data_IF_035185287184
#
_entry.id   IF_035185287184
#
_cell.length_a   1.000
_cell.length_b   1.000
_cell.length_c   1.000
_cell.angle_alpha   90.00
_cell.angle_beta   90.00
_cell.angle_gamma   90.00
#
_symmetry.space_group_name_H-M   'P 1'
#
loop_
_entity.id
_entity.type
_entity.pdbx_description
1 polymer ?
#
# COMPACT_ATOMS: atom_id res chain seq x y z
N UNK A 1 -3.54 11.92 -14.16
CA UNK A 1 -4.39 11.54 -13.16
C UNK A 1 -5.71 10.59 -13.86
N UNK A 2 -5.84 9.46 -12.62
CA UNK A 2 -6.90 8.63 -13.34
C UNK A 2 -8.15 9.12 -13.07
N UNK A 3 -9.43 8.84 -13.86
CA UNK A 3 -10.77 9.32 -13.98
C UNK A 3 -11.37 8.36 -13.36
N UNK A 4 -11.59 8.49 -12.19
CA UNK A 4 -13.04 7.70 -11.39
C UNK A 4 -14.55 7.41 -11.38
N UNK A 5 -14.68 6.61 -12.23
CA UNK A 5 -16.32 7.13 -12.29
C UNK A 5 -16.99 6.45 -11.44
N UNK A 6 -17.87 7.50 -10.81
CA UNK A 6 -18.75 6.94 -9.76
C UNK A 6 -19.91 6.74 -10.03
N UNK A 7 -21.17 5.55 -9.96
CA UNK A 7 -22.46 5.09 -10.91
C UNK A 7 -22.97 5.41 -9.58
N UNK A 8 -24.02 5.51 -10.85
CA UNK A 8 -25.60 6.14 -9.11
C UNK A 8 -26.11 5.50 -8.30
N UNK A 9 -26.56 6.08 -7.18
CA UNK A 9 -26.98 4.60 -6.05
C UNK A 9 -27.57 3.45 -6.61
N UNK A 10 -28.63 3.56 -7.82
CA UNK A 10 -29.58 2.10 -8.06
C UNK A 10 -28.34 1.47 -8.74
N UNK A 11 -27.66 1.77 -9.65
CA UNK A 11 -26.09 1.43 -10.29
C UNK A 11 -25.43 0.47 -9.57
N UNK A 12 -24.97 1.16 -8.23
CA UNK A 12 -24.11 0.67 -6.88
C UNK A 12 -24.73 -0.50 -6.50
N UNK A 13 -26.14 -0.54 -6.35
CA UNK A 13 -26.73 -1.40 -5.54
C UNK A 13 -27.15 -2.21 -6.04
N UNK A 14 -27.28 -2.28 -7.51
CA UNK A 14 -27.99 -3.60 -8.81
C UNK A 14 -26.81 -4.11 -8.94
N UNK A 15 -25.23 -3.34 -8.93
CA UNK A 15 -24.07 -4.23 -9.25
C UNK A 15 -23.61 -4.94 -8.22
N UNK A 16 -23.89 -4.04 -7.09
CA UNK A 16 -23.44 -4.79 -5.53
C UNK A 16 -24.02 -6.37 -5.51
N UNK A 17 -25.54 -6.48 -5.75
CA UNK A 17 -26.46 -7.48 -5.81
C UNK A 17 -26.03 -8.47 -7.06
N UNK A 18 -25.79 -8.21 -7.89
CA UNK A 18 -24.91 -9.45 -8.97
C UNK A 18 -23.63 -9.98 -8.46
N UNK A 19 -22.81 -8.75 -7.95
CA UNK A 19 -21.57 -9.23 -7.34
C UNK A 19 -21.57 -10.40 -6.05
N UNK A 20 -22.32 -9.98 -5.16
CA UNK A 20 -23.17 -10.61 -4.14
C UNK A 20 -23.23 -11.97 -4.51
N UNK A 21 -24.08 -12.17 -5.79
CA UNK A 21 -24.48 -13.91 -6.78
C UNK A 21 -23.53 -14.51 -7.53
N UNK A 22 -22.75 -13.88 -8.09
CA UNK A 22 -21.44 -14.14 -8.71
C UNK A 22 -19.75 -14.78 -7.66
N UNK A 23 -19.86 -13.60 -6.69
CA UNK A 23 -18.82 -14.12 -5.31
C UNK A 23 -18.90 -15.45 -5.48
N UNK A 24 -19.69 -16.28 -4.62
CA UNK A 24 -19.73 -17.52 -4.75
C UNK A 24 -19.27 -18.99 -5.72
N UNK A 25 -19.66 -18.56 -6.67
CA UNK A 25 -19.43 -19.09 -8.64
C UNK A 25 -18.29 -19.21 -8.24
N UNK A 26 -17.56 -18.02 -8.46
CA UNK A 26 -16.18 -17.76 -9.35
C UNK A 26 -15.20 -17.76 -8.20
N UNK A 27 -15.11 -17.67 -6.66
CA UNK A 27 -14.27 -18.11 -5.50
C UNK A 27 -13.58 -19.16 -5.44
N UNK A 28 -14.02 -20.38 -5.74
CA UNK A 28 -13.87 -21.38 -6.53
C UNK A 28 -12.90 -21.89 -7.21
N UNK A 29 -13.12 -20.70 -8.46
CA UNK A 29 -12.27 -21.04 -9.36
C UNK A 29 -11.40 -19.99 -9.36
N UNK A 30 -10.93 -19.47 -8.88
CA UNK A 30 -9.91 -18.62 -8.66
C UNK A 30 -8.44 -19.53 -8.67
N UNK A 31 -7.43 -19.00 -8.79
CA UNK A 31 -5.97 -19.75 -8.55
C UNK A 31 -5.93 -19.09 -7.04
N UNK A 32 -5.06 -19.88 -6.33
CA UNK A 32 -4.34 -19.65 -5.36
C UNK A 32 -3.86 -18.72 -4.64
N UNK A 33 -2.71 -18.33 -6.09
CA UNK A 33 -1.68 -17.51 -6.51
C UNK A 33 -2.80 -16.11 -6.43
N UNK A 34 -3.88 -16.04 -6.85
CA UNK A 34 -4.61 -14.74 -6.47
C UNK A 34 -5.15 -13.86 -5.18
N UNK A 35 -5.05 -12.93 -5.21
CA UNK A 35 -4.84 -12.14 -3.64
C UNK A 35 -5.43 -11.11 -3.58
N UNK A 36 -5.67 -10.11 -4.72
CA UNK A 36 -6.31 -8.88 -4.81
C UNK A 36 -8.39 -9.03 -5.18
N UNK A 37 -8.62 -8.19 -4.50
CA UNK A 37 -10.12 -8.32 -4.59
C UNK A 37 -11.06 -9.51 -3.71
N UNK A 38 -10.36 -10.38 -2.86
CA UNK A 38 -10.82 -11.61 -2.76
C UNK A 38 -11.17 -11.45 -1.38
N UNK A 39 -12.45 -11.91 -0.81
CA UNK A 39 -12.22 -12.52 0.87
C UNK A 39 -11.36 -13.14 1.31
N UNK A 40 -11.15 -13.00 2.39
CA UNK A 40 -10.20 -13.74 3.39
C UNK A 40 -8.80 -13.63 2.88
N UNK A 41 -8.30 -12.96 1.91
CA UNK A 41 -6.86 -12.78 1.54
C UNK A 41 -6.49 -11.61 1.16
N UNK A 42 -5.45 -11.49 1.68
CA UNK A 42 -4.52 -9.90 2.00
C UNK A 42 -3.57 -9.57 1.08
N UNK A 43 -2.85 -8.22 0.72
CA UNK A 43 -1.28 -8.01 0.90
C UNK A 43 -0.18 -8.70 1.21
N UNK A 44 -0.98 -8.79 2.32
CA UNK A 44 0.14 -9.43 3.24
C UNK A 44 0.22 -10.46 2.92
N UNK A 45 -0.54 -11.47 2.48
CA UNK A 45 -0.06 -13.37 2.39
C UNK A 45 0.01 -13.23 1.51
N UNK A 46 0.03 -12.89 -0.07
CA UNK A 46 0.65 -12.08 -1.20
C UNK A 46 1.77 -12.19 -1.02
N UNK A 47 2.73 -11.16 -0.15
CA UNK A 47 4.54 -11.09 0.03
C UNK A 47 4.65 -12.34 0.51
N UNK A 48 3.84 -12.82 1.99
CA UNK A 48 4.83 -14.14 2.54
C UNK A 48 4.86 -15.38 1.90
N UNK A 49 3.73 -14.93 0.65
CA UNK A 49 3.52 -16.48 -0.74
C UNK A 49 5.20 -16.42 -1.51
N UNK A 50 5.25 -14.67 -1.54
CA UNK A 50 6.78 -14.70 -2.62
C UNK A 50 7.61 -15.26 -1.87
N UNK A 51 8.06 -14.67 -0.22
CA UNK A 51 9.13 -15.08 0.49
C UNK A 51 8.75 -17.04 0.81
N UNK A 52 8.22 -17.41 0.74
CA UNK A 52 7.91 -19.06 0.67
C UNK A 52 8.32 -19.31 -0.19
N UNK A 53 8.03 -19.26 -1.37
CA UNK A 53 8.80 -19.42 -3.00
C UNK A 53 10.32 -19.16 -3.02
N UNK A 54 10.48 -17.70 -2.55
CA UNK A 54 11.92 -17.46 -2.34
C UNK A 54 12.98 -18.42 -1.41
N UNK A 55 12.17 -19.25 -0.49
CA UNK A 55 12.77 -20.28 0.47
C UNK A 55 12.86 -21.58 -0.38
N UNK A 56 12.08 -21.75 -1.01
CA UNK A 56 12.33 -22.76 -2.18
C UNK A 56 12.90 -22.69 -3.40
N UNK A 57 13.71 -21.47 -3.27
CA UNK A 57 15.20 -21.32 -4.55
C UNK A 57 14.55 -20.73 -5.40
N UNK A 58 13.11 -19.93 -5.44
CA UNK A 58 12.41 -19.05 -6.74
C UNK A 58 12.76 -17.69 -6.34
N UNK A 59 14.38 -17.57 -6.95
CA UNK A 59 15.04 -15.95 -6.40
C UNK A 59 15.02 -14.94 -7.49
N UNK A 60 14.60 -15.16 -8.68
CA UNK A 60 13.92 -14.43 -10.07
C UNK A 60 12.57 -14.33 -9.91
N UNK A 61 12.32 -12.72 -9.88
CA UNK A 61 10.87 -12.26 -10.25
C UNK A 61 10.59 -11.66 -11.60
N UNK A 62 9.24 -12.37 -12.73
CA UNK A 62 9.47 -11.32 -13.64
C UNK A 62 7.83 -10.33 -12.93
N UNK A 63 7.98 -9.09 -12.99
CA UNK A 63 7.11 -8.23 -12.29
C UNK A 63 6.87 -7.31 -13.69
N UNK A 64 5.33 -7.84 -13.88
CA UNK A 64 4.29 -7.37 -15.15
C UNK A 64 3.12 -5.87 -14.42
N UNK A 65 3.82 -5.22 -15.48
CA UNK A 65 2.67 -4.17 -14.83
C UNK A 65 1.46 -3.83 -15.86
N UNK A 66 0.60 -3.91 -16.32
CA UNK A 66 -0.65 -3.67 -17.33
C UNK A 66 -0.75 -2.13 -17.22
N UNK A 67 -1.38 -1.75 -18.44
CA UNK A 67 -1.16 -0.64 -19.04
C UNK A 67 -2.54 -0.25 -18.79
N UNK A 68 -3.61 0.57 -18.17
CA UNK A 68 -4.15 1.02 -17.57
C UNK A 68 -5.20 -0.01 -17.88
N UNK A 69 -4.70 -1.38 -16.98
CA UNK A 69 -5.79 -2.49 -17.17
C UNK A 69 -7.01 -2.47 -17.01
N UNK A 70 -7.83 -1.33 -16.69
CA UNK A 70 -9.90 -1.39 -16.12
C UNK A 70 -10.13 -0.57 -17.67
N UNK A 71 -9.04 0.25 -17.82
CA UNK A 71 -9.62 0.77 -19.06
C UNK A 71 -9.25 0.10 -20.65
N UNK A 72 -9.06 -1.34 -20.84
CA UNK A 72 -8.69 -1.69 -21.77
C UNK A 72 -9.22 -3.75 -21.87
N UNK A 73 -9.64 -3.47 -20.69
CA UNK A 73 -10.51 -4.68 -20.54
C UNK A 73 -11.27 -4.76 -22.30
N UNK A 74 -11.10 -6.44 -22.66
CA UNK A 74 -12.20 -6.60 -23.93
C UNK A 74 -13.63 -7.29 -23.73
N UNK A 75 -14.61 -6.13 -23.73
CA UNK A 75 -15.59 -6.87 -23.78
C UNK A 75 -16.33 -8.22 -24.31
N UNK A 76 -15.54 -8.68 -25.64
CA UNK A 76 -16.08 -9.87 -25.75
C UNK A 76 -15.43 -10.93 -25.05
N UNK A 77 -14.08 -10.89 -24.63
CA UNK A 77 -13.30 -12.12 -24.26
C UNK A 77 -14.30 -12.04 -22.69
N UNK A 78 -14.68 -11.05 -22.34
CA UNK A 78 -15.09 -11.02 -20.82
C UNK A 78 -16.22 -12.10 -20.38
N UNK A 79 -17.54 -11.22 -21.75
CA UNK A 79 -18.73 -11.72 -21.98
C UNK A 79 -18.69 -13.13 -21.99
N UNK A 80 -17.69 -14.00 -22.88
CA UNK A 80 -17.19 -15.37 -23.51
C UNK A 80 -16.77 -15.58 -22.11
N UNK A 81 -15.96 -15.09 -21.22
CA UNK A 81 -15.55 -15.64 -19.75
C UNK A 81 -16.47 -15.99 -18.73
N UNK A 82 -17.38 -14.93 -18.54
CA UNK A 82 -18.83 -14.87 -17.48
C UNK A 82 -19.83 -16.24 -18.15
N UNK A 83 -19.79 -16.63 -19.57
CA UNK A 83 -21.06 -17.45 -20.13
C UNK A 83 -20.23 -18.55 -19.85
N UNK A 84 -18.99 -18.95 -19.63
CA UNK A 84 -18.95 -19.78 -18.83
C UNK A 84 -19.72 -20.76 -17.80
N UNK A 85 -19.76 -20.19 -16.93
CA UNK A 85 -19.72 -20.37 -15.41
C UNK A 85 -21.40 -19.81 -15.03
N UNK A 86 -21.64 -18.44 -15.28
CA UNK A 86 -23.19 -18.14 -15.60
C UNK A 86 -24.16 -18.42 -16.79
N UNK A 87 -24.90 -19.32 -16.13
CA UNK A 87 -25.83 -20.12 -17.08
C UNK A 87 -27.29 -18.88 -17.34
N UNK A 88 -27.53 -18.22 -16.58
CA UNK A 88 -28.60 -17.38 -17.11
C UNK A 88 -28.15 -15.89 -17.68
N UNK A 89 -28.62 -15.87 -18.84
CA UNK A 89 -27.79 -14.78 -20.14
C UNK A 89 -28.49 -13.58 -19.91
N UNK A 90 -29.98 -13.61 -18.80
CA UNK A 90 -30.09 -12.31 -18.75
C UNK A 90 -29.16 -11.50 -17.82
N UNK A 91 -28.57 -12.16 -16.91
CA UNK A 91 -27.50 -11.70 -16.32
C UNK A 91 -26.01 -11.16 -16.81
N UNK A 92 -25.76 -11.95 -17.69
CA UNK A 92 -24.73 -11.14 -18.63
C UNK A 92 -25.11 -10.46 -19.58
N UNK A 93 -25.88 -10.28 -20.29
CA UNK A 93 -26.49 -9.56 -21.26
C UNK A 93 -26.44 -7.63 -20.02
N UNK A 94 -27.13 -7.66 -18.61
CA UNK A 94 -27.49 -6.93 -17.79
C UNK A 94 -25.66 -6.17 -17.80
N UNK A 95 -24.46 -7.17 -17.12
CA UNK A 95 -23.09 -7.12 -17.26
C UNK A 95 -22.61 -6.47 -18.20
N UNK A 96 -23.28 -6.78 -19.60
CA UNK A 96 -22.94 -5.82 -21.08
C UNK A 96 -23.30 -5.19 -21.21
N UNK A 97 -24.24 -4.41 -20.72
CA UNK A 97 -24.91 -3.22 -20.71
C UNK A 97 -24.23 -2.25 -20.10
N UNK A 98 -24.22 -2.70 -18.37
CA UNK A 98 -22.71 -2.30 -17.82
C UNK A 98 -21.88 -1.48 -18.42
N UNK A 99 -21.04 -2.82 -19.28
CA UNK A 99 -19.64 -2.15 -19.42
C UNK A 99 -19.72 -1.23 -20.40
N UNK A 100 -21.32 -1.41 -21.79
CA UNK A 100 -21.55 -0.41 -22.43
C UNK A 100 -21.81 0.81 -22.06
N UNK A 101 -22.41 1.31 -21.06
CA UNK A 101 -23.17 1.92 -20.97
C UNK A 101 -22.54 3.69 -20.67
N UNK A 102 -21.00 3.82 -21.14
CA UNK A 102 -20.66 4.67 -21.27
C UNK A 102 -20.16 5.47 -19.84
N UNK A 103 -19.12 6.67 -20.00
CA UNK A 103 -19.04 7.61 -18.89
C UNK A 103 -19.47 9.14 -19.18
N UNK A 104 -20.21 9.60 -18.10
CA UNK A 104 -20.79 10.89 -18.15
C UNK A 104 -19.19 12.24 -18.45
N UNK A 105 -18.78 12.87 -18.47
CA UNK A 105 -17.40 13.62 -18.78
C UNK A 105 -18.21 15.37 -18.88
N UNK A 106 -17.94 15.92 -18.29
CA UNK A 106 -18.76 17.22 -18.44
C UNK A 106 -19.91 17.52 -18.90
N UNK A 107 -20.96 16.71 -18.55
CA UNK A 107 -22.60 16.39 -18.83
C UNK A 107 -22.16 16.16 -20.37
N UNK A 108 -21.60 15.20 -20.93
CA UNK A 108 -21.78 14.59 -22.41
C UNK A 108 -21.14 12.96 -21.91
N UNK A 109 -22.19 11.84 -22.50
CA UNK A 109 -21.66 10.65 -22.32
C UNK A 109 -20.80 10.35 -23.24
N UNK A 110 -19.88 9.74 -22.93
CA UNK A 110 -18.87 9.04 -23.96
C UNK A 110 -18.81 7.52 -23.13
N UNK A 111 -19.05 7.17 -25.26
CA UNK A 111 -19.70 5.63 -24.96
C UNK A 111 -17.94 5.02 -24.75
N UNK A 112 -18.17 3.71 -24.35
CA UNK A 112 -17.05 2.97 -23.87
C UNK A 112 -17.41 1.58 -25.16
N UNK A 113 -15.78 1.22 -25.91
CA UNK A 113 -16.46 -0.06 -26.08
C UNK A 113 -15.18 -0.58 -25.41
N UNK A 114 -14.46 -0.54 -24.62
CA UNK A 114 -13.70 -1.47 -24.09
C UNK A 114 -13.51 -0.91 -22.78
N UNK A 115 -12.93 -1.42 -21.52
CA UNK A 115 -12.47 -1.51 -20.33
C UNK A 115 -13.88 -1.42 -19.24
N UNK A 116 -13.57 -1.40 -18.25
CA UNK A 116 -14.44 -1.09 -17.03
C UNK A 116 -14.90 -0.21 -15.97
N UNK A 117 -15.79 0.30 -16.02
CA UNK A 117 -15.69 1.70 -15.22
C UNK A 117 -14.76 1.78 -14.09
N UNK A 118 -13.75 2.24 -14.03
CA UNK A 118 -13.03 2.43 -12.70
C UNK A 118 -14.16 3.19 -11.70
N UNK A 119 -14.59 2.51 -10.35
CA UNK A 119 -15.34 2.48 -9.26
C UNK A 119 -16.45 2.24 -9.16
N UNK A 120 -16.93 1.59 -10.45
CA UNK A 120 -17.62 0.39 -9.70
C UNK A 120 -17.75 -0.70 -9.49
N UNK A 121 -18.93 -1.44 -8.03
CA UNK A 121 -18.88 -2.35 -7.05
C UNK A 121 -18.45 -3.79 -8.20
N UNK A 122 -19.02 -4.05 -9.32
CA UNK A 122 -18.79 -4.65 -9.82
C UNK A 122 -17.36 -5.26 -10.76
N UNK A 123 -16.59 -4.05 -10.89
CA UNK A 123 -15.57 -4.23 -11.89
C UNK A 123 -14.48 -5.06 -11.11
N UNK A 124 -13.76 -4.78 -9.83
CA UNK A 124 -12.57 -5.76 -9.41
C UNK A 124 -13.05 -7.21 -9.42
N UNK A 125 -14.69 -8.03 -9.77
CA UNK A 125 -14.85 -9.20 -9.84
C UNK A 125 -14.38 -9.52 -11.12
N UNK A 126 -14.90 -8.61 -11.79
CA UNK A 126 -15.02 -8.60 -13.77
C UNK A 126 -13.14 -8.55 -14.00
N UNK A 127 -12.63 -7.99 -12.91
CA UNK A 127 -11.38 -7.97 -13.50
C UNK A 127 -10.31 -9.00 -12.90
N UNK A 128 -10.26 -9.76 -11.83
CA UNK A 128 -10.45 -11.21 -11.86
C UNK A 128 -10.88 -12.65 -12.36
N UNK A 129 -12.30 -12.33 -12.76
CA UNK A 129 -12.42 -12.99 -13.70
C UNK A 129 -11.45 -13.20 -14.92
N UNK A 130 -11.54 -12.09 -15.78
CA UNK A 130 -10.50 -11.54 -16.82
C UNK A 130 -9.08 -12.40 -16.72
N UNK A 131 -8.19 -12.09 -15.89
CA UNK A 131 -7.16 -12.72 -15.48
C UNK A 131 -7.16 -14.04 -14.80
N UNK A 132 -7.98 -13.94 -14.40
CA UNK A 132 -8.28 -16.04 -14.06
C UNK A 132 -7.79 -16.66 -15.28
N UNK A 133 -7.61 -16.52 -15.97
CA UNK A 133 -7.35 -17.22 -17.47
C UNK A 133 -6.07 -17.03 -17.13
N UNK A 134 -5.08 -15.98 -17.02
CA UNK A 134 -3.80 -15.93 -17.38
C UNK A 134 -2.82 -16.85 -16.03
N UNK A 135 -4.17 -16.66 -15.07
CA UNK A 135 -3.18 -17.35 -13.41
C UNK A 135 -3.46 -18.70 -13.57
N UNK A 136 -4.59 -19.35 -13.97
CA UNK A 136 -4.79 -20.97 -14.66
C UNK A 136 -3.99 -21.57 -15.05
N UNK A 137 -3.80 -20.43 -16.60
CA UNK A 137 -2.30 -21.21 -17.79
C UNK A 137 -1.13 -20.97 -16.99
N UNK A 138 -0.61 -19.68 -16.08
CA UNK A 138 0.58 -20.77 -15.78
C UNK A 138 0.48 -21.66 -14.46
N UNK A 139 -0.38 -21.48 -13.75
CA UNK A 139 -0.39 -22.56 -13.02
C UNK A 139 -0.63 -24.06 -13.76
N UNK A 140 -1.21 -24.42 -14.43
CA UNK A 140 -1.15 -25.39 -15.34
C UNK A 140 0.58 -25.51 -15.30
N UNK A 141 1.24 -24.61 -16.15
CA UNK A 141 2.82 -24.66 -16.50
C UNK A 141 4.09 -24.69 -15.33
N UNK A 142 3.41 -24.92 -13.71
CA UNK A 142 3.88 -25.30 -12.77
C UNK A 142 4.67 -24.26 -12.16
N UNK A 143 4.44 -22.65 -12.99
CA UNK A 143 4.95 -21.76 -12.65
C UNK A 143 4.40 -20.89 -11.56
N UNK A 144 5.61 -20.64 -10.56
CA UNK A 144 4.52 -19.78 -9.43
C UNK A 144 4.11 -18.53 -9.59
N UNK A 145 2.79 -18.54 -9.75
CA UNK A 145 2.27 -16.88 -10.38
C UNK A 145 1.49 -15.88 -8.59
N UNK A 146 1.95 -15.42 -8.20
CA UNK A 146 1.47 -14.11 -7.53
C UNK A 146 0.47 -12.94 -7.87
N UNK A 147 -0.61 -13.08 -7.68
CA UNK A 147 -0.87 -11.20 -8.65
C UNK A 147 -2.14 -10.99 -7.36
N UNK A 148 -1.81 -9.96 -7.46
CA UNK A 148 -2.74 -8.76 -6.43
C UNK A 148 -3.54 -7.06 -7.60
N UNK A 149 -4.59 -7.81 -8.09
CA UNK A 149 -5.14 -7.12 -9.02
C UNK A 149 -4.75 -7.23 -10.38
N UNK A 150 -4.00 -6.31 -10.81
CA UNK A 150 -3.05 -5.87 -11.51
C UNK A 150 -1.89 -5.66 -11.42
N UNK A 151 -1.29 -6.05 -10.29
CA UNK A 151 0.04 -6.57 -10.31
C UNK A 151 0.56 -7.41 -10.24
N UNK A 152 1.21 -8.56 -11.42
CA UNK A 152 1.11 -9.69 -11.06
C UNK A 152 2.92 -9.90 -11.30
N UNK A 153 3.44 -11.43 -10.32
CA UNK A 153 4.88 -11.66 -10.15
C UNK A 153 4.52 -12.58 -10.63
N UNK A 154 5.34 -13.52 -11.39
CA UNK A 154 6.33 -14.98 -11.79
C UNK A 154 7.13 -14.73 -11.20
N UNK A 155 7.69 -16.13 -10.48
CA UNK A 155 8.98 -16.39 -10.30
C UNK A 155 9.54 -17.85 -10.88
N UNK A 156 10.69 -17.40 -10.60
CA UNK A 156 11.68 -18.23 -11.42
C UNK A 156 13.06 -18.85 -10.77
N UNK A 157 13.27 -20.02 -10.91
CA UNK A 157 15.29 -20.60 -10.04
C UNK A 157 15.95 -19.73 -10.90
N UNK A 158 15.81 -19.12 -11.98
CA UNK A 158 16.76 -18.51 -12.87
C UNK A 158 16.88 -17.51 -13.52
N UNK A 159 17.54 -17.07 -13.65
CA UNK A 159 17.63 -15.53 -14.33
C UNK A 159 16.90 -15.81 -16.23
N UNK A 160 17.67 -17.12 -16.72
CA UNK A 160 17.11 -16.77 -17.82
C UNK A 160 16.15 -17.90 -18.20
N UNK A 161 15.44 -18.46 -17.09
CA UNK A 161 13.87 -19.05 -17.05
C UNK A 161 13.19 -17.69 -16.36
N UNK A 162 13.62 -16.86 -15.56
CA UNK A 162 12.62 -15.38 -15.74
C UNK A 162 12.66 -14.56 -16.91
N UNK A 163 13.36 -14.77 -18.04
CA UNK A 163 13.64 -14.01 -19.09
C UNK A 163 12.64 -14.48 -20.12
N UNK A 164 12.65 -15.91 -19.96
CA UNK A 164 11.69 -16.55 -21.04
C UNK A 164 10.15 -16.66 -20.51
N UNK A 165 10.21 -16.72 -18.78
CA UNK A 165 9.07 -16.45 -18.61
C UNK A 165 8.35 -14.99 -18.97
N UNK A 166 8.71 -14.15 -18.79
CA UNK A 166 8.74 -12.83 -19.48
C UNK A 166 7.99 -12.31 -20.68
N UNK A 167 8.79 -13.22 -21.48
CA UNK A 167 8.72 -13.06 -22.92
C UNK A 167 7.31 -14.00 -23.28
N UNK A 168 7.52 -14.68 -22.76
CA UNK A 168 6.02 -15.87 -23.24
C UNK A 168 4.81 -15.13 -21.87
N UNK A 169 4.89 -14.52 -21.15
CA UNK A 169 3.72 -14.30 -20.26
C UNK A 169 3.36 -12.88 -21.01
N UNK A 170 4.48 -11.78 -21.50
CA UNK A 170 3.59 -10.84 -22.70
C UNK A 170 3.05 -11.36 -23.89
N UNK A 171 3.38 -12.13 -24.05
CA UNK A 171 3.14 -12.73 -25.60
C UNK A 171 1.56 -13.40 -24.93
N UNK A 172 0.90 -14.19 -24.19
CA UNK A 172 -0.33 -14.49 -23.74
C UNK A 172 -1.36 -13.61 -23.48
N UNK A 173 -0.56 -12.14 -22.66
CA UNK A 173 -1.44 -11.31 -22.10
C UNK A 173 -1.72 -10.33 -23.55
N UNK A 174 -0.97 -10.29 -24.50
CA UNK A 174 -0.94 -9.57 -25.77
C UNK A 174 -2.28 -10.01 -26.74
N UNK A 175 -1.65 -11.48 -26.89
CA UNK A 175 -2.28 -12.05 -28.46
C UNK A 175 -3.40 -12.74 -27.43
N UNK A 176 -3.29 -13.44 -26.26
CA UNK A 176 -4.82 -14.02 -25.91
C UNK A 176 -5.99 -13.33 -25.14
N UNK A 177 -5.17 -12.41 -24.29
CA UNK A 177 -6.01 -11.50 -23.49
C UNK A 177 -6.32 -9.96 -24.32
N UNK A 178 -5.56 -9.97 -24.95
CA UNK A 178 -5.79 -8.28 -25.46
C UNK A 178 -5.56 -6.62 -24.99
N UNK A 179 -4.10 -8.03 -23.59
CA UNK A 179 -4.32 -6.44 -22.45
C UNK A 179 -3.16 -5.61 -23.17
N UNK A 180 -2.19 -4.74 -23.26
CA UNK A 180 -1.03 -4.17 -23.15
C UNK A 180 -0.43 -3.82 -22.15
N UNK A 181 0.58 -4.50 -22.12
CA UNK A 181 1.97 -4.18 -21.46
C UNK A 181 2.84 -3.80 -21.04
N UNK A 182 2.87 -2.56 -19.86
CA UNK A 182 4.13 -2.10 -19.96
C UNK A 182 5.31 -2.39 -19.91
N UNK A 183 5.88 -2.36 -20.86
CA UNK A 183 7.43 -2.80 -21.23
C UNK A 183 8.45 -1.80 -20.57
N UNK A 184 8.38 -0.81 -20.15
CA UNK A 184 9.09 -0.13 -19.84
C UNK A 184 9.22 -0.29 -17.96
N UNK A 185 8.44 -1.02 -17.45
CA UNK A 185 8.24 -1.63 -15.75
C UNK A 185 8.42 -2.43 -15.86
N UNK A 186 7.27 -3.00 -16.95
CA UNK A 186 7.93 -5.20 -16.96
C UNK A 186 8.94 -5.23 -16.90
N UNK A 187 9.76 -6.19 -16.25
CA UNK A 187 11.34 -7.04 -16.27
C UNK A 187 11.14 -7.96 -14.91
N UNK A 188 12.20 -8.51 -15.86
CA UNK A 188 13.07 -9.56 -15.12
C UNK A 188 14.14 -8.93 -13.77
N UNK A 189 14.36 -9.68 -12.34
CA UNK A 189 14.69 -8.89 -11.13
C UNK A 189 14.99 -9.98 -10.36
N UNK A 190 16.00 -9.62 -9.37
CA UNK A 190 15.89 -10.47 -8.44
C UNK A 190 15.61 -10.41 -7.47
N UNK A 191 14.52 -11.37 -6.41
CA UNK A 191 13.37 -10.93 -5.44
C UNK A 191 14.94 -9.89 -4.26
N UNK A 192 15.84 -10.25 -4.31
CA UNK A 192 16.98 -9.32 -3.35
C UNK A 192 17.05 -8.08 -3.63
N UNK A 193 16.93 -7.74 -5.08
CA UNK A 193 17.71 -6.29 -5.44
C UNK A 193 16.21 -5.48 -5.21
N UNK A 194 17.04 -4.88 -3.96
CA UNK A 194 15.82 -3.85 -3.01
C UNK A 194 15.29 -3.19 -3.86
N UNK A 195 15.86 -2.33 -4.44
CA UNK A 195 15.85 -1.35 -5.70
C UNK A 195 15.03 -1.39 -6.83
N UNK A 196 15.21 -2.86 -7.30
CA UNK A 196 14.12 -2.75 -8.27
C UNK A 196 12.99 -3.92 -7.84
N UNK A 197 13.14 -4.96 -6.99
CA UNK A 197 12.29 -5.68 -6.87
C UNK A 197 11.33 -4.47 -5.69
N UNK A 198 9.58 -4.56 -6.07
CA UNK A 198 8.78 -3.79 -5.56
C UNK A 198 7.73 -4.52 -5.27
N UNK A 199 6.90 -5.20 -5.18
CA UNK A 199 5.49 -6.06 -4.89
C UNK A 199 4.83 -5.15 -3.77
N UNK A 200 3.85 -4.68 -3.96
CA UNK A 200 3.06 -4.10 -2.70
C UNK A 200 4.01 -3.66 -1.93
N UNK A 201 4.68 -2.49 -2.13
CA UNK A 201 5.42 -1.82 -1.38
C UNK A 201 6.54 -2.01 -0.66
N UNK A 202 6.57 -3.72 -0.91
CA UNK A 202 7.67 -4.60 0.17
C UNK A 202 8.42 -4.87 -1.04
N UNK A 203 9.85 -5.29 -0.52
CA UNK A 203 10.87 -6.20 -0.78
C UNK A 203 11.01 -7.56 -0.13
N UNK A 204 11.85 -8.04 -0.62
CA UNK A 204 12.40 -9.18 0.28
C UNK A 204 14.58 -8.89 0.69
N UNK A 205 14.69 -9.58 1.66
CA UNK A 205 16.15 -9.52 2.11
C UNK A 205 16.39 -10.93 3.17
N UNK A 206 17.16 -10.62 2.86
CA UNK A 206 18.74 -12.28 3.42
C UNK A 206 19.01 -11.79 4.50
N UNK A 207 19.44 -12.54 5.17
CA UNK A 207 20.14 -12.78 6.61
C UNK A 207 20.55 -14.15 6.77
N UNK A 208 21.75 -14.62 7.66
CA UNK A 208 22.04 -15.03 8.54
C UNK A 208 20.79 -16.50 8.80
N UNK A 209 19.24 -15.67 9.20
CA UNK A 209 18.70 -16.71 9.53
C UNK A 209 17.54 -16.82 8.65
N UNK A 210 17.85 -16.48 7.68
CA UNK A 210 16.63 -16.64 6.03
C UNK A 210 16.26 -15.29 5.54
N UNK A 211 14.97 -15.72 4.91
CA UNK A 211 14.49 -14.88 4.19
C UNK A 211 13.83 -13.51 4.62
N UNK A 212 13.21 -12.72 4.95
CA UNK A 212 12.38 -11.54 5.23
C UNK A 212 11.77 -10.66 4.48
N UNK A 213 10.85 -10.21 4.56
CA UNK A 213 9.70 -9.10 4.19
C UNK A 213 10.44 -7.49 4.92
N UNK A 214 10.36 -6.74 3.47
CA UNK A 214 11.44 -5.87 4.40
C UNK A 214 10.61 -4.34 3.24
N UNK A 215 10.55 -3.13 4.12
CA UNK A 215 9.72 -2.39 3.48
C UNK A 215 10.49 -1.65 2.02
N UNK A 216 9.59 -1.35 0.81
CA UNK A 216 10.80 -0.89 0.05
C UNK A 216 10.99 0.55 0.05
N UNK A 217 12.09 1.38 -0.03
CA UNK A 217 12.70 2.59 -0.27
C UNK A 217 12.02 3.64 -0.65
N UNK A 218 11.17 3.12 -1.29
CA UNK A 218 10.10 4.48 -1.86
C UNK A 218 9.03 4.47 -0.83
N UNK A 219 8.83 3.68 -0.30
CA UNK A 219 7.49 3.17 0.71
C UNK A 219 8.08 4.14 2.11
N UNK A 220 9.16 3.83 2.32
CA UNK A 220 10.01 4.61 3.72
C UNK A 220 9.82 5.83 3.35
N UNK A 221 10.34 6.48 2.05
CA UNK A 221 10.65 7.70 1.72
C UNK A 221 8.84 8.29 1.76
N UNK A 222 8.23 7.97 1.52
CA UNK A 222 6.76 8.16 1.45
C UNK A 222 6.19 8.21 2.57
N UNK A 223 6.44 7.52 3.58
CA UNK A 223 6.27 7.62 5.11
C UNK A 223 6.74 8.70 5.73
N UNK A 224 7.95 8.75 5.90
CA UNK A 224 8.84 10.04 6.15
C UNK A 224 8.44 10.90 6.27
N UNK A 225 8.24 11.53 4.87
CA UNK A 225 7.73 12.24 4.37
C UNK A 225 6.29 13.32 4.14
N UNK A 226 5.46 11.61 4.60
CA UNK A 226 4.14 12.22 4.85
C UNK A 226 3.72 12.27 7.09
N UNK A 227 4.67 12.04 7.65
CA UNK A 227 4.96 12.46 9.61
C UNK A 227 5.62 13.71 8.91
N UNK A 228 6.78 14.07 8.09
CA UNK A 228 7.40 15.38 7.94
C UNK A 228 6.12 16.26 7.79
N UNK A 229 5.09 16.03 6.96
CA UNK A 229 4.07 17.20 7.16
C UNK A 229 3.09 17.50 7.94
N UNK A 230 2.49 15.97 8.60
CA UNK A 230 1.97 15.99 10.12
C UNK A 230 2.31 16.59 10.93
N UNK A 231 3.87 16.64 11.24
CA UNK A 231 4.63 17.21 12.35
C UNK A 231 5.17 18.41 12.29
N UNK A 232 4.97 19.47 10.98
CA UNK A 232 5.20 20.60 10.49
C UNK A 232 4.56 21.97 11.65
N UNK A 233 5.63 22.11 11.84
CA UNK A 233 5.21 23.68 12.66
C UNK A 233 4.87 24.45 12.44
N UNK A 234 4.60 24.84 11.14
CA UNK A 234 3.88 25.67 9.89
C UNK A 234 2.26 25.91 10.02
N UNK A 235 1.71 23.99 10.33
CA UNK A 235 0.86 23.81 10.02
C UNK A 235 0.03 23.39 11.91
N UNK A 236 1.40 23.29 12.65
CA UNK A 236 0.73 22.92 13.84
C UNK A 236 0.34 24.46 15.03
N UNK A 237 -1.21 24.45 14.55
CA UNK A 237 -1.34 25.28 15.68
C UNK A 237 -1.76 24.83 17.00
N UNK A 238 -2.35 23.76 17.19
CA UNK A 238 -2.37 22.71 18.47
C UNK A 238 -1.64 21.57 18.33
N UNK A 239 -1.00 21.06 19.53
CA UNK A 239 -0.33 19.72 19.66
C UNK A 239 -1.06 18.43 19.54
N UNK A 240 -2.35 18.39 20.15
CA UNK A 240 -3.17 17.36 20.05
C UNK A 240 -3.97 16.99 18.95
N UNK A 241 -4.11 18.03 18.24
CA UNK A 241 -4.95 17.66 17.17
C UNK A 241 -3.87 16.88 15.92
N UNK A 242 -2.50 17.25 15.63
CA UNK A 242 -1.60 16.82 14.98
C UNK A 242 -1.10 15.66 15.58
N UNK A 243 -0.96 15.33 16.98
CA UNK A 243 -0.46 13.96 17.45
C UNK A 243 -2.07 12.74 17.34
N UNK A 244 -3.04 13.58 17.12
CA UNK A 244 -4.29 12.22 16.64
C UNK A 244 -4.25 11.84 15.29
N UNK A 245 -3.68 12.97 14.17
CA UNK A 245 -3.46 12.33 12.74
C UNK A 245 -2.25 12.10 12.67
N UNK A 246 -1.32 12.26 13.28
CA UNK A 246 -0.22 10.95 13.20
C UNK A 246 -0.46 9.64 13.44
N UNK A 247 -0.95 9.66 14.57
CA UNK A 247 -1.16 8.44 15.22
C UNK A 247 -2.53 7.60 14.47
N UNK A 248 -3.49 7.81 13.86
CA UNK A 248 -4.72 7.05 12.58
C UNK A 248 -3.31 6.95 11.57
N UNK A 249 -2.59 7.94 10.42
CA UNK A 249 -1.36 7.53 9.46
C UNK A 249 -1.11 6.62 10.32
N UNK A 250 0.13 6.70 11.04
CA UNK A 250 1.01 5.73 11.88
C UNK A 250 0.51 4.32 11.71
N UNK A 251 -0.81 3.98 12.77
CA UNK A 251 -1.24 3.10 13.00
C UNK A 251 -1.70 2.14 11.89
N UNK A 252 -2.32 2.98 10.50
CA UNK A 252 -2.47 2.66 9.50
C UNK A 252 -1.66 1.86 8.87
N UNK A 253 -0.38 2.63 8.92
CA UNK A 253 0.92 2.22 8.15
C UNK A 253 1.58 0.83 8.38
N UNK A 254 1.66 1.42 9.92
CA UNK A 254 2.15 -0.07 10.87
C UNK A 254 1.22 -1.34 10.46
N UNK A 255 -0.14 -1.25 10.91
CA UNK A 255 -0.69 -2.47 10.38
C UNK A 255 -0.39 -2.68 9.22
N UNK A 256 -0.25 -1.99 8.05
CA UNK A 256 -0.02 -2.67 6.59
C UNK A 256 1.48 -3.43 6.71
N UNK A 257 2.72 -2.97 7.42
CA UNK A 257 3.50 -3.07 6.67
C UNK A 257 4.39 -3.95 7.82
N UNK A 258 3.54 -4.00 9.14
CA UNK A 258 3.78 -4.82 10.28
C UNK A 258 4.79 -6.62 10.19
N UNK A 259 4.57 -6.94 8.98
CA UNK A 259 5.31 -8.17 8.68
C UNK A 259 6.40 -8.32 8.16
N UNK A 260 7.24 -6.80 7.94
CA UNK A 260 8.14 -6.90 7.89
C UNK A 260 9.43 -6.04 8.65
N UNK A 261 9.99 -6.89 8.88
CA UNK A 261 11.60 -6.39 9.59
C UNK A 261 11.74 -5.45 9.61
N UNK A 262 12.10 -4.53 10.09
CA UNK A 262 12.18 -2.94 10.29
C UNK A 262 12.13 -2.18 11.56
N UNK A 263 12.55 -2.73 12.63
CA UNK A 263 12.80 -2.74 14.46
C UNK A 263 13.99 -0.77 13.90
N UNK A 264 15.05 -1.35 13.31
CA UNK A 264 16.05 -0.22 13.51
C UNK A 264 15.39 1.34 12.94
N UNK A 265 14.87 0.72 11.64
CA UNK A 265 14.43 1.82 11.09
C UNK A 265 13.07 2.82 11.60
N UNK A 266 11.84 1.72 12.10
CA UNK A 266 11.37 1.96 12.84
C UNK A 266 11.64 3.25 14.43
N UNK A 267 12.71 2.74 15.08
CA UNK A 267 13.46 3.27 15.87
C UNK A 267 14.48 4.72 16.01
N UNK A 268 14.59 4.47 14.59
CA UNK A 268 15.57 6.15 14.21
C UNK A 268 14.21 7.46 13.50
N UNK A 269 13.08 6.71 12.88
CA UNK A 269 11.74 7.50 12.79
C UNK A 269 11.27 8.00 13.77
N UNK A 270 11.34 7.19 15.18
CA UNK A 270 10.28 7.60 15.98
C UNK A 270 11.10 8.26 16.84
N UNK A 271 12.97 8.41 16.91
CA UNK A 271 13.21 9.41 17.95
C UNK A 271 13.13 10.51 17.11
N UNK A 272 12.99 10.50 15.42
CA UNK A 272 13.15 11.79 14.68
C UNK A 272 11.85 12.32 15.24
N UNK A 273 10.70 11.48 15.18
CA UNK A 273 9.25 12.04 15.28
C UNK A 273 9.07 12.75 16.97
N UNK A 274 9.87 12.18 17.89
CA UNK A 274 9.67 13.25 19.16
C UNK A 274 10.31 14.11 19.03
N UNK A 275 11.81 13.95 18.49
CA UNK A 275 12.63 15.71 18.33
C UNK A 275 11.78 16.69 17.43
N UNK A 276 10.45 16.02 16.45
CA UNK A 276 10.06 17.33 15.42
C UNK A 276 8.82 17.63 16.63
N UNK A 277 8.27 16.84 17.26
CA UNK A 277 7.30 17.39 18.54
C UNK A 277 7.67 18.01 19.39
N UNK A 278 8.38 18.08 20.19
CA UNK A 278 9.42 18.63 21.07
C UNK A 278 9.56 20.06 20.47
N UNK A 279 9.88 20.11 18.98
CA UNK A 279 9.78 21.39 18.29
C UNK A 279 8.88 22.19 18.06
N UNK A 280 7.63 21.46 18.02
CA UNK A 280 6.24 22.03 17.42
C UNK A 280 5.77 22.56 19.08
N UNK A 281 6.25 22.14 20.15
CA UNK A 281 5.64 22.71 21.34
C UNK A 281 6.59 23.50 21.94
N UNK A 282 7.48 23.46 21.53
CA UNK A 282 8.79 24.72 21.87
C UNK A 282 8.43 26.24 20.85
N UNK A 283 8.17 25.79 20.23
CA UNK A 283 6.64 26.91 19.07
C UNK A 283 5.95 27.44 20.00
N UNK A 284 4.64 26.69 19.91
CA UNK A 284 3.92 27.01 20.82
C UNK A 284 4.16 27.63 21.84
N UNK A 285 5.14 27.65 22.83
CA UNK A 285 5.07 28.39 23.74
C UNK A 285 5.59 30.05 23.61
N UNK A 286 5.92 30.32 22.45
CA UNK A 286 6.37 31.55 21.63
C UNK A 286 7.12 32.36 22.72
N UNK A 287 6.37 33.34 23.64
CA UNK A 287 7.24 33.82 24.64
C UNK A 287 8.27 33.45 25.58
N UNK A 288 9.50 34.15 25.95
CA UNK A 288 10.19 33.26 27.26
C UNK A 288 10.40 33.16 27.91
N UNK A 289 8.90 33.90 28.26
CA UNK A 289 8.33 34.17 29.99
C UNK A 289 7.17 32.61 29.92
N UNK A 290 6.88 32.35 29.03
CA UNK A 290 6.07 31.15 29.23
C UNK A 290 6.65 29.71 28.71
N UNK A 291 7.90 29.95 27.80
CA UNK A 291 9.19 28.65 27.73
C UNK A 291 9.57 28.43 29.05
N UNK A 292 9.81 29.49 29.76
CA UNK A 292 10.56 29.60 31.43
C UNK A 292 9.55 28.56 32.10
N UNK A 293 8.06 28.95 32.39
CA UNK A 293 6.81 29.06 33.51
C UNK A 293 6.69 27.48 32.60
N UNK A 294 6.78 26.94 32.05
CA UNK A 294 6.98 25.34 31.32
C UNK A 294 7.81 24.75 31.71
N UNK A 295 9.06 25.22 31.44
CA UNK A 295 9.88 24.32 31.84
C UNK A 295 10.56 23.75 33.22
N UNK A 296 10.10 25.13 34.01
CA UNK A 296 10.16 25.11 35.60
C UNK A 296 9.10 24.21 36.01
N UNK A 297 8.10 24.15 35.17
CA UNK A 297 6.54 23.12 36.09
C UNK A 297 7.63 22.07 35.56
N UNK A 298 7.55 21.84 34.83
CA UNK A 298 8.21 20.33 34.24
C UNK A 298 9.33 19.90 35.01
N UNK A 299 9.61 20.46 35.96
CA UNK A 299 10.70 20.13 36.51
C UNK A 299 12.07 20.65 36.25
N UNK A 300 12.52 21.35 35.64
CA UNK A 300 14.00 21.76 35.12
C UNK A 300 14.42 23.35 36.33
N UNK A 301 15.50 23.12 36.89
CA UNK A 301 16.06 23.87 37.64
C UNK A 301 15.81 25.05 37.10
N UNK A 302 15.15 26.32 37.56
CA UNK A 302 15.20 27.76 37.62
C UNK A 302 16.29 28.58 36.73
N UNK A 303 17.65 28.19 37.00
CA UNK A 303 18.78 28.72 36.01
C UNK A 303 18.91 28.06 35.04
N UNK A 304 18.72 27.11 34.78
CA UNK A 304 18.72 26.47 33.52
C UNK A 304 17.45 26.74 32.67
N UNK A 305 15.96 26.98 33.10
CA UNK A 305 14.95 26.82 32.84
C UNK A 305 14.75 28.53 32.21
N UNK A 306 15.96 29.51 32.63
CA UNK A 306 15.57 30.83 32.03
C UNK A 306 16.75 31.05 30.87
N UNK A 307 18.00 30.49 31.00
CA UNK A 307 19.05 30.25 30.12
C UNK A 307 18.50 29.89 28.95
N UNK A 308 17.61 28.98 29.24
CA UNK A 308 16.97 28.17 28.21
C UNK A 308 15.89 28.79 27.24
N UNK A 309 15.30 29.31 28.23
CA UNK A 309 14.03 30.31 27.56
C UNK A 309 14.52 31.40 27.10
N UNK A 310 15.09 31.92 27.32
CA UNK A 310 15.67 33.38 26.46
C UNK A 310 16.82 33.05 25.09
N UNK A 311 17.33 31.76 25.47
CA UNK A 311 18.24 31.81 23.57
C UNK A 311 17.57 31.57 22.54
N UNK A 312 18.20 32.24 21.65
CA UNK A 312 17.81 33.06 20.35
C UNK A 312 18.39 31.72 19.16
N UNK A 313 18.63 30.75 19.49
CA UNK A 313 19.12 29.75 18.52
C UNK A 313 17.86 28.58 18.24
N UNK A 314 18.16 28.61 16.70
CA UNK A 314 16.70 28.36 15.94
C UNK A 314 15.82 26.74 16.93
N UNK A 315 14.73 27.14 16.65
CA UNK A 315 13.68 26.01 16.96
C UNK A 315 14.34 24.46 17.10
N UNK A 316 14.47 24.07 16.36
CA UNK A 316 15.23 22.56 15.80
C UNK A 316 16.43 22.60 16.80
N UNK A 317 17.60 23.01 16.98
CA UNK A 317 18.42 23.09 17.97
C UNK A 317 17.96 22.82 19.25
N UNK A 318 17.17 23.88 19.83
CA UNK A 318 16.78 24.14 21.34
C UNK A 318 15.57 22.65 21.28
N UNK A 319 15.36 22.36 20.30
CA UNK A 319 13.99 21.27 20.79
C UNK A 319 15.19 19.59 20.64
N UNK A 320 16.28 19.36 20.85
CA UNK A 320 17.50 18.92 21.37
C UNK A 320 18.22 18.95 22.57
N UNK A 321 18.03 19.96 22.75
CA UNK A 321 18.51 20.38 24.38
C UNK A 321 18.29 19.40 25.14
N UNK A 322 19.20 18.95 25.80
CA UNK A 322 19.18 18.16 27.40
C UNK A 322 17.78 18.79 28.13
N UNK A 323 18.13 19.81 28.34
CA UNK A 323 16.58 20.23 29.14
C UNK A 323 15.37 20.02 28.87
N UNK A 324 15.25 20.73 27.09
CA UNK A 324 13.58 20.57 26.80
C UNK A 324 13.64 18.88 26.67
N UNK A 325 14.69 17.73 26.51
CA UNK A 325 14.61 16.64 26.24
C UNK A 325 13.58 16.18 27.29
N UNK A 326 14.44 16.20 28.59
CA UNK A 326 13.78 15.77 30.04
C UNK A 326 12.75 16.83 30.37
N UNK A 327 12.37 18.01 30.20
CA UNK A 327 11.08 18.23 30.21
C UNK A 327 10.04 17.73 29.47
N UNK A 328 10.44 17.36 28.21
CA UNK A 328 9.29 16.65 27.35
C UNK A 328 9.75 15.08 27.41
N UNK A 329 10.23 14.61 27.96
CA UNK A 329 10.11 13.11 27.63
C UNK A 329 9.61 12.40 27.34
N UNK A 330 9.98 11.11 26.85
CA UNK A 330 8.90 10.02 26.15
C UNK A 330 7.65 9.64 26.77
N UNK A 331 8.14 9.53 28.25
CA UNK A 331 6.76 9.29 28.99
C UNK A 331 5.69 10.40 29.15
N UNK A 332 6.28 11.21 29.58
CA UNK A 332 5.47 12.53 29.38
C UNK A 332 4.49 13.26 27.85
N UNK A 333 5.13 12.45 26.58
CA UNK A 333 4.86 12.77 25.03
C UNK A 333 3.73 11.57 24.95
N UNK A 334 4.21 10.57 25.22
CA UNK A 334 2.87 9.19 25.49
C UNK A 334 1.96 9.81 26.03
N UNK A 335 1.55 9.99 27.19
CA UNK A 335 0.93 10.46 28.04
C UNK A 335 -0.11 11.94 27.60
N UNK A 336 0.86 12.57 26.58
CA UNK A 336 0.11 13.96 26.14
C UNK A 336 -0.65 13.26 24.66
N UNK A 337 -0.37 12.15 24.79
CA UNK A 337 -1.40 11.27 23.70
C UNK A 337 0.01 10.94 22.40
N UNK A 338 1.08 11.19 21.97
CA UNK A 338 2.12 10.51 21.65
C UNK A 338 2.04 9.13 21.26
N UNK A 339 1.66 8.69 19.92
CA UNK A 339 2.22 7.75 19.14
C UNK A 339 3.32 6.99 19.69
N UNK A 340 4.01 6.04 20.01
CA UNK A 340 5.21 5.60 20.29
C UNK A 340 4.95 4.06 19.34
N UNK A 341 5.71 4.71 17.86
CA UNK A 341 5.96 3.89 17.16
C UNK A 341 6.59 2.20 16.93
N UNK A 342 7.77 2.50 17.96
CA UNK A 342 8.53 1.21 18.35
C UNK A 342 7.42 0.51 19.02
N UNK A 343 6.82 0.70 20.71
CA UNK A 343 5.92 0.11 21.22
C UNK A 343 4.99 -0.60 20.11
N UNK A 344 4.23 0.33 19.35
CA UNK A 344 3.52 -0.01 18.54
C UNK A 344 3.45 -1.35 17.06
N UNK A 345 4.82 -0.85 16.74
CA UNK A 345 5.60 -1.77 15.82
C UNK A 345 5.63 -3.43 17.18
N UNK A 346 6.32 -3.43 17.65
CA UNK A 346 6.60 -4.81 18.56
C UNK A 346 5.13 -5.45 18.94
N UNK A 347 3.98 -4.63 19.33
CA UNK A 347 2.70 -5.28 18.97
C UNK A 347 2.37 -5.98 18.04
N UNK A 348 2.00 -5.23 16.60
CA UNK A 348 2.05 -5.42 15.28
C UNK A 348 2.84 -7.12 15.15
N UNK A 349 4.02 -6.91 15.26
CA UNK A 349 4.64 -7.77 14.54
C UNK A 349 5.04 -9.21 15.09
N UNK A 350 5.09 -8.94 16.86
CA UNK A 350 4.61 -10.25 17.32
C UNK A 350 3.39 -11.31 16.79
N UNK A 351 3.12 -11.04 16.33
CA UNK A 351 2.16 -11.45 15.18
C UNK A 351 2.34 -12.32 13.56
N UNK A 352 3.37 -12.33 13.87
CA UNK A 352 4.39 -12.64 12.44
C UNK A 352 5.51 -13.43 12.65
#
# INVERSE_FOLDING_TARGET
MRKLGIPTVVDRTLQQAITQQLVPIYEPLFAEGSYGYHPNRSAKDAILKVKEYAEQGYTFAVVLDLSKYFDTLNHEILINLLRKNVKDERVVQLIKRYLKSGVMVNGVVIDTEEGSPQGGNLSPLLANVYLNEFDQEFLKRGVPCIRYADDIVLLAKSRRASERLLESSTKYLEERLKLTVNREKSRTVSVFAIRNFKFLGFALGRNGKGIYARVHPKSWKKFKSRLKELSSRKRCQSIKPSLEKIKVYARGWLNYYGIASMKNNIDEINGWLYHRIRMCIWKQWKKPRTKYKNLVKLGIPEHYAATIANSRRKYWYISNNKAVIWALNKERLINSGFYDLATAYQSVHVNY
#
